data_IF_459117143989
#
_entry.id   IF_459117143989
#
_cell.length_a   1.000
_cell.length_b   1.000
_cell.length_c   1.000
_cell.angle_alpha   90.00
_cell.angle_beta   90.00
_cell.angle_gamma   90.00
#
_symmetry.space_group_name_H-M   'P 1'
#
loop_
_entity.id
_entity.type
_entity.pdbx_description
1 polymer ?
#
# COMPACT_ATOMS: atom_id res chain seq x y z
N UNK A 1 -9.08 3.11 12.09
CA UNK A 1 -9.78 2.96 10.75
C UNK A 1 -11.09 2.48 11.29
N UNK A 2 -12.61 3.37 11.11
CA UNK A 2 -13.69 3.14 11.16
C UNK A 2 -14.68 2.68 10.25
N UNK A 3 -15.29 1.97 9.49
CA UNK A 3 -16.24 1.37 8.93
C UNK A 3 -17.95 2.37 9.51
N UNK A 4 -18.02 3.04 9.13
CA UNK A 4 -19.31 4.02 9.17
C UNK A 4 -20.44 3.17 7.86
N UNK A 5 -22.00 3.12 8.58
CA UNK A 5 -22.60 2.88 7.57
C UNK A 5 -23.97 3.46 8.24
N UNK A 6 -24.65 4.01 6.85
CA UNK A 6 -25.77 4.71 7.34
C UNK A 6 -27.26 3.57 7.72
N UNK A 7 -27.49 2.89 8.72
CA UNK A 7 -28.44 2.08 9.37
C UNK A 7 -29.56 2.07 8.34
N UNK A 8 -30.58 3.08 7.99
CA UNK A 8 -31.45 3.93 7.72
C UNK A 8 -31.31 3.09 5.71
N UNK A 9 -30.31 3.46 5.19
CA UNK A 9 -29.83 2.83 3.56
C UNK A 9 -29.67 1.54 3.61
N UNK A 10 -28.55 1.03 4.62
CA UNK A 10 -27.98 -0.03 4.83
C UNK A 10 -29.52 -1.36 5.21
N UNK A 11 -30.16 -1.25 6.07
CA UNK A 11 -31.26 -2.08 6.51
C UNK A 11 -32.13 -2.40 5.66
N UNK A 12 -32.75 -1.30 4.80
CA UNK A 12 -33.67 -0.90 4.15
C UNK A 12 -33.53 -1.96 2.74
N UNK A 13 -31.78 -2.10 2.34
CA UNK A 13 -32.10 -2.97 1.16
C UNK A 13 -32.18 -4.74 1.36
N UNK A 14 -31.98 -5.32 0.09
CA UNK A 14 -32.36 -6.73 0.12
C UNK A 14 -31.00 -7.26 0.81
N UNK A 15 -30.70 -8.79 1.69
CA UNK A 15 -30.21 -9.30 2.32
C UNK A 15 -28.50 -9.55 1.00
N UNK A 16 -29.10 -9.86 -0.09
CA UNK A 16 -27.85 -10.22 -0.75
C UNK A 16 -26.86 -9.06 -1.15
N UNK A 17 -27.84 -7.58 -1.01
CA UNK A 17 -27.11 -6.29 -1.88
C UNK A 17 -26.52 -6.02 -0.77
N UNK A 18 -26.60 -6.23 1.05
CA UNK A 18 -26.07 -5.52 1.85
C UNK A 18 -24.87 -6.41 2.02
N UNK A 19 -24.61 -7.60 1.43
CA UNK A 19 -23.35 -8.81 1.33
C UNK A 19 -22.47 -7.63 0.14
N UNK A 20 -22.92 -7.52 -0.48
CA UNK A 20 -22.28 -6.97 -1.65
C UNK A 20 -21.74 -5.65 -1.51
N UNK A 21 -22.81 -4.33 -0.69
CA UNK A 21 -22.21 -3.35 -0.19
C UNK A 21 -20.93 -3.38 1.29
N UNK A 22 -20.98 -4.69 1.84
CA UNK A 22 -19.98 -4.79 2.67
C UNK A 22 -19.02 -5.06 1.77
N UNK A 23 -18.94 -6.25 0.89
CA UNK A 23 -17.63 -6.74 0.17
C UNK A 23 -16.71 -5.52 -0.58
N UNK A 24 -17.86 -4.63 -0.72
CA UNK A 24 -17.23 -2.78 -1.77
C UNK A 24 -16.53 -2.31 -0.67
N UNK A 25 -17.17 -2.32 0.71
CA UNK A 25 -16.58 -1.23 1.66
C UNK A 25 -15.31 -1.78 2.11
N UNK A 26 -15.26 -3.17 2.24
CA UNK A 26 -13.80 -4.32 2.68
C UNK A 26 -12.70 -3.79 1.49
N UNK A 27 -13.24 -4.12 -0.02
CA UNK A 27 -12.21 -3.64 -0.30
C UNK A 27 -11.62 -2.14 -0.63
N UNK A 28 -12.18 -1.60 -0.28
CA UNK A 28 -11.84 -0.09 -0.02
C UNK A 28 -11.24 -0.35 1.31
N UNK A 29 -11.10 -0.45 1.74
CA UNK A 29 -9.78 -1.35 3.05
C UNK A 29 -9.23 -1.61 2.38
N UNK A 30 -8.91 -2.97 1.89
CA UNK A 30 -7.79 -3.69 1.60
C UNK A 30 -7.31 -3.22 0.45
N UNK A 31 -7.37 -2.13 -0.19
CA UNK A 31 -6.70 -1.29 -2.05
C UNK A 31 -6.04 -0.12 -0.95
N UNK A 32 -6.24 -0.03 0.39
CA UNK A 32 -5.94 1.33 0.45
C UNK A 32 -6.60 2.89 0.08
N UNK A 33 -7.66 2.51 -0.50
CA UNK A 33 -8.00 3.70 -1.34
C UNK A 33 -8.03 4.95 -0.50
N UNK A 34 -8.96 5.18 0.71
CA UNK A 34 -8.79 6.46 1.16
C UNK A 34 -7.06 6.77 1.72
N UNK A 35 -6.45 6.00 2.13
CA UNK A 35 -4.70 7.01 2.49
C UNK A 35 -4.21 7.13 1.31
N UNK A 36 -4.24 6.11 0.11
CA UNK A 36 -3.55 6.60 -1.20
C UNK A 36 -4.40 7.65 -1.84
N UNK A 37 -5.30 8.01 -1.73
CA UNK A 37 -5.95 9.85 -2.26
C UNK A 37 -5.98 10.97 -1.52
N UNK A 38 -5.62 10.52 -0.41
CA UNK A 38 -5.73 11.78 0.64
C UNK A 38 -4.69 13.03 0.42
N UNK A 39 -3.57 12.23 0.33
CA UNK A 39 -2.56 13.99 -0.42
C UNK A 39 -2.84 14.41 -1.56
N UNK A 40 -3.33 13.84 -2.52
CA UNK A 40 -3.69 14.16 -3.86
C UNK A 40 -5.32 15.14 -3.98
N UNK A 41 -5.67 14.59 -2.77
CA UNK A 41 -7.46 15.28 -2.67
C UNK A 41 -7.81 16.48 -1.51
N UNK A 42 -6.79 16.90 -0.93
CA UNK A 42 -6.42 18.01 -0.05
C UNK A 42 -6.72 19.26 -0.42
N UNK A 43 -7.87 19.53 0.28
CA UNK A 43 -8.26 21.31 0.07
C UNK A 43 -9.02 21.40 -1.22
N UNK A 44 -9.35 20.62 -2.23
CA UNK A 44 -9.92 20.45 -3.14
C UNK A 44 -11.38 19.39 -3.74
N UNK A 45 -12.37 19.96 -3.35
CA UNK A 45 -13.34 19.41 -3.18
C UNK A 45 -13.61 18.53 -4.50
N UNK A 46 -13.65 18.92 -5.78
CA UNK A 46 -13.79 18.50 -7.42
C UNK A 46 -12.65 17.60 -7.40
N UNK A 47 -12.06 17.55 -6.63
CA UNK A 47 -10.76 16.16 -6.62
C UNK A 47 -10.98 15.28 -5.45
N UNK A 48 -11.74 15.48 -4.79
CA UNK A 48 -12.09 14.70 -3.87
C UNK A 48 -13.14 14.05 -4.58
N UNK A 49 -14.36 14.66 -5.01
CA UNK A 49 -15.99 13.59 -5.81
C UNK A 49 -14.81 12.78 -6.91
N UNK A 50 -13.74 13.14 -7.76
CA UNK A 50 -13.47 12.44 -9.06
C UNK A 50 -12.93 11.36 -8.59
N UNK A 51 -11.87 11.60 -7.24
CA UNK A 51 -11.18 10.07 -6.43
C UNK A 51 -12.14 9.45 -6.07
N UNK A 52 -13.20 9.87 -5.31
CA UNK A 52 -14.39 8.80 -4.53
C UNK A 52 -14.96 8.25 -6.07
N UNK A 53 -15.60 8.59 -6.86
CA UNK A 53 -16.26 7.96 -8.04
C UNK A 53 -14.72 7.15 -8.89
N UNK A 54 -13.50 7.29 -8.83
CA UNK A 54 -12.44 6.47 -9.37
C UNK A 54 -12.41 5.21 -8.67
N UNK A 55 -12.27 5.24 -7.25
CA UNK A 55 -12.03 4.65 -6.05
C UNK A 55 -13.77 3.34 -6.37
N UNK A 56 -14.80 4.24 -5.97
CA UNK A 56 -16.22 3.03 -6.50
C UNK A 56 -15.65 2.10 -7.86
N UNK A 57 -15.80 3.12 -9.09
CA UNK A 57 -15.37 2.30 -10.26
C UNK A 57 -14.79 1.08 -10.28
N UNK A 58 -13.60 1.05 -9.46
CA UNK A 58 -12.39 0.44 -9.53
C UNK A 58 -12.63 -0.90 -8.42
N UNK A 59 -13.53 -0.53 -7.46
CA UNK A 59 -13.81 -2.06 -6.40
C UNK A 59 -15.01 -2.63 -7.07
N UNK A 60 -16.21 -1.96 -7.44
CA UNK A 60 -17.62 -2.18 -8.31
C UNK A 60 -17.63 -3.59 -9.51
N UNK A 61 -16.13 -3.11 -9.98
CA UNK A 61 -15.75 -3.54 -11.22
C UNK A 61 -15.37 -5.17 -10.88
N UNK A 62 -14.93 -5.64 -9.32
CA UNK A 62 -14.60 -6.94 -9.14
C UNK A 62 -15.74 -7.72 -8.31
N UNK A 63 -17.06 -6.70 -8.31
CA UNK A 63 -17.94 -7.60 -7.52
C UNK A 63 -18.95 -7.87 -8.56
N UNK A 64 -19.63 -9.02 -8.53
CA UNK A 64 -20.58 -9.73 -9.54
C UNK A 64 -21.95 -8.23 -9.35
N UNK A 65 -22.33 -7.93 -9.96
CA UNK A 65 -23.93 -7.07 -10.55
C UNK A 65 -24.93 -7.03 -9.63
N UNK A 66 -25.26 -8.28 -9.51
CA UNK A 66 -26.34 -9.16 -8.94
C UNK A 66 -26.42 -9.05 -7.37
N UNK A 67 -25.04 -8.64 -6.29
CA UNK A 67 -24.74 -8.47 -5.21
C UNK A 67 -25.16 -6.93 -5.30
N UNK A 68 -25.13 -6.18 -6.04
CA UNK A 68 -25.00 -4.58 -6.04
C UNK A 68 -26.38 -4.06 -6.03
N UNK A 69 -26.68 -2.95 -5.63
CA UNK A 69 -28.06 -2.49 -5.94
C UNK A 69 -27.94 -1.51 -7.33
N UNK A 70 -29.05 -0.93 -8.35
CA UNK A 70 -28.57 -0.39 -9.10
C UNK A 70 -28.28 0.54 -9.20
N UNK A 71 -28.06 1.14 -8.19
CA UNK A 71 -27.95 3.00 -7.90
C UNK A 71 -26.52 3.29 -7.66
N UNK A 72 -25.68 1.47 -8.36
CA UNK A 72 -24.08 1.70 -7.81
C UNK A 72 -23.55 2.27 -9.14
N UNK A 73 -22.77 2.71 -9.34
CA UNK A 73 -21.59 3.44 -10.27
C UNK A 73 -20.80 2.18 -10.54
N UNK A 74 -20.99 2.41 -12.02
CA UNK A 74 -20.04 1.45 -12.92
C UNK A 74 -19.31 1.96 -13.78
N UNK A 75 -18.02 1.54 -14.30
CA UNK A 75 -17.72 2.13 -15.60
C UNK A 75 -18.44 2.26 -16.90
N UNK A 76 -19.22 0.95 -17.38
CA UNK A 76 -20.10 1.82 -18.15
C UNK A 76 -20.69 3.16 -18.41
N UNK A 77 -21.34 3.15 -17.58
CA UNK A 77 -22.01 4.20 -17.55
C UNK A 77 -20.82 5.36 -18.02
N UNK A 78 -19.67 5.87 -18.17
CA UNK A 78 -18.91 6.64 -18.13
C UNK A 78 -17.89 6.07 -19.65
N UNK A 79 -18.32 5.42 -19.93
CA UNK A 79 -17.75 5.07 -21.41
C UNK A 79 -16.45 4.40 -20.72
N UNK A 80 -16.47 3.94 -19.60
CA UNK A 80 -14.74 3.94 -19.76
C UNK A 80 -14.86 2.28 -19.44
N UNK A 81 -13.47 1.17 -19.90
CA UNK A 81 -13.30 -0.11 -19.74
C UNK A 81 -13.38 -0.32 -18.40
N UNK A 82 -13.63 -2.10 -18.06
CA UNK A 82 -13.95 -2.46 -16.55
C UNK A 82 -12.70 -2.43 -15.80
N UNK A 83 -12.18 -2.97 -14.95
CA UNK A 83 -11.38 -3.81 -14.08
C UNK A 83 -10.21 -2.47 -14.25
N UNK A 84 -9.73 -1.51 -14.09
CA UNK A 84 -9.19 -0.66 -14.64
C UNK A 84 -8.54 0.00 -12.67
N UNK A 85 -7.65 0.40 -12.92
CA UNK A 85 -7.12 0.84 -10.89
C UNK A 85 -7.60 2.16 -10.88
N UNK A 86 -8.14 2.38 -10.29
CA UNK A 86 -8.58 3.67 -8.95
C UNK A 86 -8.03 4.62 -9.57
N UNK A 87 -6.87 4.91 -9.20
CA UNK A 87 -5.83 5.83 -10.48
C UNK A 87 -5.78 6.07 -11.82
N UNK A 88 -6.29 4.80 -12.11
CA UNK A 88 -6.51 4.75 -13.81
C UNK A 88 -7.31 5.72 -13.71
N UNK A 89 -8.66 5.51 -13.49
CA UNK A 89 -10.04 6.41 -13.26
C UNK A 89 -10.05 7.69 -13.01
N UNK A 90 -9.46 7.69 -11.93
CA UNK A 90 -9.11 9.24 -11.67
C UNK A 90 -8.15 9.85 -12.43
N UNK A 91 -7.34 9.45 -12.99
CA UNK A 91 -6.61 10.13 -14.42
C UNK A 91 -7.42 10.37 -15.35
N UNK A 92 -8.69 9.77 -15.76
CA UNK A 92 -8.80 9.91 -16.72
C UNK A 92 -10.26 10.77 -16.52
N UNK A 93 -10.84 10.49 -15.16
CA UNK A 93 -12.12 11.57 -14.89
C UNK A 93 -11.32 13.19 -14.95
N UNK A 94 -10.10 13.28 -14.45
CA UNK A 94 -9.60 14.65 -14.18
C UNK A 94 -9.16 14.85 -16.02
N UNK A 95 -9.42 14.27 -17.41
CA UNK A 95 -8.80 14.96 -18.39
C UNK A 95 -9.85 15.65 -19.12
N UNK A 96 -9.24 16.88 -18.91
CA UNK A 96 -10.64 17.91 -19.57
C UNK A 96 -10.95 17.52 -20.91
N UNK A 97 -9.88 16.83 -21.64
CA UNK A 97 -10.16 16.61 -23.24
C UNK A 97 -10.90 15.50 -23.29
N UNK A 98 -11.35 14.65 -22.03
CA UNK A 98 -12.82 13.88 -21.89
C UNK A 98 -13.95 14.09 -22.29
N UNK A 99 -14.38 15.46 -21.60
CA UNK A 99 -15.88 16.31 -21.26
C UNK A 99 -16.94 15.63 -20.60
N UNK A 100 -16.24 14.70 -19.78
CA UNK A 100 -17.00 13.82 -18.63
C UNK A 100 -17.72 15.11 -17.62
N UNK A 101 -18.58 15.44 -18.14
CA UNK A 101 -19.81 16.93 -17.53
C UNK A 101 -18.46 17.77 -16.75
N UNK A 102 -18.05 18.89 -17.29
CA UNK A 102 -17.99 19.93 -16.45
C UNK A 102 -19.64 20.79 -16.12
N UNK A 103 -19.60 20.33 -14.85
CA UNK A 103 -20.89 21.34 -14.70
C UNK A 103 -20.40 22.48 -13.87
N UNK A 104 -20.41 23.55 -15.02
CA UNK A 104 -20.46 25.01 -14.86
C UNK A 104 -20.82 25.51 -15.76
N UNK A 105 -22.23 26.25 -14.89
CA UNK A 105 -23.07 27.16 -15.26
C UNK A 105 -23.01 27.17 -16.96
N UNK A 106 -24.35 27.12 -17.90
CA UNK A 106 -25.41 27.97 -18.37
C UNK A 106 -25.63 27.59 -19.64
N UNK A 107 -27.16 27.04 -19.89
CA UNK A 107 -28.66 27.61 -20.54
C UNK A 107 -28.31 26.96 -21.93
N UNK A 108 -28.70 25.66 -22.01
CA UNK A 108 -30.14 25.08 -23.51
C UNK A 108 -29.98 23.97 -23.47
N UNK A 109 -31.29 23.11 -23.15
CA UNK A 109 -32.47 22.58 -23.70
C UNK A 109 -31.36 20.98 -24.48
N UNK A 110 -31.32 19.84 -23.49
CA UNK A 110 -31.97 18.59 -24.54
C UNK A 110 -31.99 17.09 -23.14
N UNK A 111 -33.30 16.70 -23.33
CA UNK A 111 -33.52 15.80 -22.30
C UNK A 111 -33.03 14.52 -22.17
N UNK A 112 -31.89 14.49 -21.04
CA UNK A 112 -31.18 13.03 -20.65
C UNK A 112 -31.91 12.83 -18.66
N UNK A 113 -32.64 11.75 -18.83
CA UNK A 113 -33.50 11.84 -17.50
C UNK A 113 -32.21 10.62 -16.94
N UNK A 114 -30.52 10.69 -17.02
CA UNK A 114 -29.65 10.06 -15.99
C UNK A 114 -28.67 10.72 -15.52
N UNK A 115 -29.13 12.30 -15.17
CA UNK A 115 -28.84 12.98 -14.16
C UNK A 115 -28.85 12.70 -12.68
N UNK A 116 -30.23 12.80 -12.56
CA UNK A 116 -30.94 12.69 -10.99
C UNK A 116 -30.45 12.42 -10.26
N UNK A 117 -30.82 10.68 -10.46
CA UNK A 117 -30.65 9.13 -9.61
C UNK A 117 -29.08 9.48 -9.15
N UNK A 118 -27.91 10.26 -9.89
CA UNK A 118 -26.54 10.08 -9.38
C UNK A 118 -26.60 11.65 -8.18
N UNK A 119 -27.58 12.48 -8.22
CA UNK A 119 -27.34 13.16 -7.43
C UNK A 119 -27.84 13.16 -6.05
N UNK A 120 -28.94 12.71 -5.90
CA UNK A 120 -29.81 12.24 -4.89
C UNK A 120 -29.09 11.54 -3.62
N UNK A 121 -28.35 10.25 -4.15
CA UNK A 121 -27.42 9.59 -2.89
C UNK A 121 -26.34 10.23 -2.42
N UNK A 122 -25.80 11.17 -3.35
CA UNK A 122 -24.98 11.92 -2.51
C UNK A 122 -24.47 13.29 -1.49
N UNK A 123 -25.27 13.60 -1.33
CA UNK A 123 -25.38 14.24 -0.34
C UNK A 123 -25.06 14.16 1.39
N UNK A 124 -25.89 12.91 1.31
CA UNK A 124 -26.23 12.17 2.87
C UNK A 124 -24.53 11.61 3.60
N UNK A 125 -23.83 11.05 2.62
CA UNK A 125 -22.86 10.48 3.51
C UNK A 125 -21.58 10.97 3.50
N UNK A 126 -21.10 12.31 2.56
CA UNK A 126 -20.35 12.75 2.87
C UNK A 126 -19.96 14.10 3.54
N UNK A 127 -20.95 14.46 4.52
CA UNK A 127 -21.25 15.76 5.19
C UNK A 127 -21.44 14.89 6.80
N UNK A 128 -20.35 13.77 7.21
CA UNK A 128 -20.47 13.32 8.51
C UNK A 128 -19.72 14.29 8.83
N UNK A 129 -18.59 14.46 8.49
CA UNK A 129 -17.67 15.80 9.40
C UNK A 129 -16.37 14.74 10.40
N UNK A 130 -16.59 13.49 10.03
CA UNK A 130 -16.25 12.48 10.27
C UNK A 130 -14.31 12.65 9.59
N UNK A 131 -14.38 13.21 8.19
CA UNK A 131 -12.80 13.20 7.61
C UNK A 131 -11.93 14.43 8.49
N UNK A 132 -12.38 15.79 8.91
CA UNK A 132 -11.69 17.00 9.66
C UNK A 132 -11.27 16.00 10.68
N UNK A 133 -11.79 15.35 11.67
CA UNK A 133 -11.22 14.51 13.20
C UNK A 133 -10.32 13.39 12.98
N UNK A 134 -10.16 12.82 12.02
CA UNK A 134 -9.45 12.08 11.59
C UNK A 134 -7.46 12.37 11.74
N UNK A 135 -7.13 12.59 12.85
CA UNK A 135 -5.84 13.30 12.97
C UNK A 135 -4.82 13.09 11.40
N UNK A 136 -3.88 13.77 10.75
CA UNK A 136 -2.85 13.38 9.66
C UNK A 136 -1.76 12.02 10.03
N UNK A 137 -2.47 10.93 10.28
CA UNK A 137 -1.20 9.59 10.17
C UNK A 137 -0.90 9.63 8.95
N UNK A 138 0.73 9.60 9.17
CA UNK A 138 1.61 9.06 8.05
C UNK A 138 0.77 7.68 7.12
N UNK A 139 0.67 7.84 5.49
CA UNK A 139 0.48 7.27 5.27
C UNK A 139 0.75 5.70 5.36
N UNK A 140 2.27 5.06 5.75
CA UNK A 140 3.00 4.28 5.98
C UNK A 140 2.41 3.70 7.15
N UNK A 141 1.95 4.39 8.21
CA UNK A 141 1.52 3.95 9.44
C UNK A 141 0.24 3.29 9.40
N UNK A 142 -0.36 3.92 8.25
CA UNK A 142 -1.80 3.69 8.87
C UNK A 142 -2.25 2.30 7.59
N UNK A 143 -1.37 2.27 6.55
CA UNK A 143 -0.78 0.99 5.99
C UNK A 143 -0.43 -0.38 6.50
N UNK A 144 0.56 -0.05 7.14
CA UNK A 144 1.14 -1.20 8.02
C UNK A 144 0.18 -1.59 9.30
N UNK A 145 -0.45 -0.61 9.80
CA UNK A 145 -2.04 -1.06 10.57
C UNK A 145 -2.87 -1.62 9.56
N UNK A 146 -3.54 -1.54 8.39
CA UNK A 146 -3.98 -1.78 7.92
C UNK A 146 -3.62 -3.68 7.55
N UNK A 147 -2.22 -3.67 6.94
CA UNK A 147 -1.48 -5.10 6.71
C UNK A 147 -1.71 -5.62 7.94
N UNK A 148 -1.24 -5.25 9.39
CA UNK A 148 -1.35 -6.30 10.24
C UNK A 148 -2.63 -7.09 10.53
N UNK A 149 -4.00 -5.27 10.29
CA UNK A 149 -4.98 -6.22 10.63
C UNK A 149 -5.67 -7.36 9.78
N UNK A 150 -5.27 -7.17 8.33
CA UNK A 150 -4.95 -8.47 6.70
C UNK A 150 -4.73 -9.44 7.74
N UNK A 151 -3.44 -9.71 7.96
CA UNK A 151 -2.23 -10.98 8.65
C UNK A 151 -2.83 -11.62 9.67
N UNK A 152 -3.61 -10.96 10.59
CA UNK A 152 -4.25 -11.27 11.62
C UNK A 152 -5.56 -11.75 11.54
N UNK A 153 -6.36 -11.10 10.58
CA UNK A 153 -7.69 -11.74 9.88
C UNK A 153 -7.32 -13.27 9.35
N UNK A 154 -6.33 -13.40 8.41
CA UNK A 154 -5.97 -14.15 7.52
C UNK A 154 -5.53 -15.05 7.98
N UNK A 155 -4.54 -15.16 9.26
CA UNK A 155 -4.55 -16.51 10.15
C UNK A 155 -5.60 -17.19 10.87
N UNK A 156 -5.99 -15.97 11.17
CA UNK A 156 -7.05 -16.58 12.05
C UNK A 156 -8.79 -17.18 11.33
N UNK A 157 -8.96 -17.23 9.95
CA UNK A 157 -9.45 -17.69 9.37
C UNK A 157 -9.10 -18.64 8.32
N UNK A 158 -7.98 -19.12 8.45
CA UNK A 158 -6.80 -19.67 7.55
C UNK A 158 -7.63 -21.04 7.36
N UNK A 159 -8.85 -21.73 8.24
CA UNK A 159 -9.70 -22.98 8.39
C UNK A 159 -11.14 -22.40 7.98
N UNK A 160 -11.46 -21.50 8.11
CA UNK A 160 -12.82 -21.17 7.64
C UNK A 160 -13.16 -20.37 6.63
N UNK A 161 -11.80 -20.17 5.95
CA UNK A 161 -11.83 -18.15 5.17
C UNK A 161 -12.65 -18.84 3.45
N UNK A 162 -12.97 -20.14 3.15
CA UNK A 162 -13.84 -20.24 1.78
C UNK A 162 -12.96 -20.48 0.97
N UNK A 163 -14.20 -19.61 -0.12
CA UNK A 163 -12.88 -19.51 -1.60
C UNK A 163 -12.84 -17.73 -1.74
N UNK A 164 -11.72 -17.54 -1.78
CA UNK A 164 -11.24 -16.00 -2.10
C UNK A 164 -11.24 -16.16 -3.67
N UNK A 165 -11.20 -14.63 -3.59
CA UNK A 165 -11.00 -14.06 -5.18
C UNK A 165 -9.47 -13.80 -5.22
N UNK A 166 -9.09 -14.09 -6.72
CA UNK A 166 -7.65 -14.12 -6.75
C UNK A 166 -7.26 -12.85 -6.11
N UNK A 167 -7.48 -11.84 -6.71
CA UNK A 167 -6.53 -10.61 -6.17
C UNK A 167 -6.49 -10.57 -4.58
N UNK A 168 -7.34 -10.76 -3.82
CA UNK A 168 -7.53 -10.74 -2.45
C UNK A 168 -6.28 -11.88 -1.83
N UNK A 169 -5.85 -13.00 -2.56
CA UNK A 169 -5.19 -13.57 -2.14
C UNK A 169 -4.21 -13.39 -2.48
N UNK A 170 -3.89 -12.92 -3.92
CA UNK A 170 -2.46 -11.76 -4.07
C UNK A 170 -1.92 -11.03 -2.90
N UNK A 171 -2.69 -10.00 -2.55
CA UNK A 171 -2.52 -9.54 -1.29
C UNK A 171 -2.20 -10.16 -0.09
N UNK A 172 -3.31 -10.79 0.43
CA UNK A 172 -2.35 -11.76 1.77
C UNK A 172 -1.47 -12.81 1.43
N UNK A 173 -1.28 -13.03 -0.05
CA UNK A 173 0.01 -13.86 -0.01
C UNK A 173 1.27 -12.97 0.13
N UNK A 174 0.91 -11.67 -0.58
CA UNK A 174 2.30 -10.59 -0.72
C UNK A 174 2.83 -10.13 0.72
N UNK A 175 1.23 -10.32 1.67
CA UNK A 175 2.14 -9.84 3.20
C UNK A 175 2.28 -10.96 3.82
N UNK A 176 2.26 -12.07 3.59
CA UNK A 176 2.11 -13.61 4.55
C UNK A 176 3.61 -14.10 4.35
N UNK A 177 4.06 -13.86 3.05
CA UNK A 177 5.52 -14.21 2.47
C UNK A 177 6.55 -13.20 3.22
N UNK A 178 6.62 -13.99 3.99
CA UNK A 178 8.60 -13.20 4.68
C UNK A 178 9.33 -12.78 3.38
N UNK A 179 9.51 -11.79 2.58
CA UNK A 179 10.72 -11.79 2.24
C UNK A 179 11.43 -12.36 2.39
N UNK A 180 12.35 -13.50 2.17
CA UNK A 180 13.18 -13.80 2.72
C UNK A 180 14.49 -13.13 2.09
N UNK A 181 14.61 -11.96 1.91
CA UNK A 181 16.15 -11.35 1.73
C UNK A 181 17.18 -11.95 2.67
N UNK A 182 18.32 -13.12 2.63
CA UNK A 182 19.26 -13.73 3.04
C UNK A 182 20.20 -12.63 3.66
N UNK A 183 19.70 -11.90 4.66
CA UNK A 183 20.17 -10.87 5.26
C UNK A 183 22.08 -10.90 5.72
N UNK A 184 21.83 -12.09 5.72
CA UNK A 184 23.40 -12.76 5.84
C UNK A 184 24.28 -12.69 4.51
N UNK A 185 23.88 -13.07 3.54
CA UNK A 185 24.63 -13.21 2.17
C UNK A 185 24.73 -11.59 1.84
N UNK A 186 23.48 -10.86 1.99
CA UNK A 186 23.81 -8.99 1.98
C UNK A 186 24.96 -8.12 3.02
N UNK A 187 24.32 -8.49 4.21
CA UNK A 187 25.83 -8.24 4.92
C UNK A 187 27.18 -8.59 4.78
N UNK A 188 27.42 -9.73 4.41
CA UNK A 188 28.43 -10.36 4.11
C UNK A 188 29.43 -9.85 2.77
N UNK A 189 28.20 -9.48 1.59
CA UNK A 189 28.74 -8.57 0.69
C UNK A 189 29.08 -7.29 0.85
N UNK A 190 28.02 -6.46 1.64
CA UNK A 190 27.85 -5.14 2.05
C UNK A 190 29.60 -5.32 3.13
N UNK A 191 30.12 -5.64 4.07
CA UNK A 191 31.57 -6.15 4.48
C UNK A 191 32.33 -6.18 3.52
N UNK A 192 32.20 -7.20 2.76
CA UNK A 192 33.34 -7.02 1.38
C UNK A 192 33.46 -5.90 1.30
N UNK A 193 32.34 -5.46 0.21
CA UNK A 193 32.10 -4.16 0.19
C UNK A 193 32.98 -2.95 0.12
N UNK A 194 32.56 -3.02 1.59
CA UNK A 194 33.15 -1.37 2.75
C UNK A 194 34.47 -1.60 2.87
N UNK A 195 35.02 -3.26 2.82
CA UNK A 195 36.45 -3.59 3.59
C UNK A 195 37.24 -3.02 2.74
N UNK A 196 38.18 -1.82 2.70
CA UNK A 196 39.45 -1.28 2.82
C UNK A 196 40.49 -2.22 2.65
N UNK A 197 41.46 -2.19 1.44
CA UNK A 197 42.47 -3.05 1.67
C UNK A 197 43.61 -2.28 1.26
N UNK A 198 44.42 -2.02 2.41
CA UNK A 198 45.62 -1.49 2.54
C UNK A 198 47.06 -2.37 2.79
N UNK A 199 47.92 -1.98 1.93
CA UNK A 199 49.03 -2.53 1.86
C UNK A 199 50.05 -2.45 2.97
N UNK A 200 50.26 -3.17 3.53
CA UNK A 200 50.62 -2.92 4.51
C UNK A 200 52.54 -3.96 4.53
N UNK A 201 53.35 -3.75 5.10
CA UNK A 201 54.54 -3.95 5.34
C UNK A 201 54.80 -4.54 6.59
N UNK A 202 55.75 -5.41 6.39
CA UNK A 202 56.39 -6.25 8.23
C UNK A 202 57.69 -5.36 8.66
N UNK A 203 57.42 -5.58 9.83
CA UNK A 203 58.08 -4.93 10.68
C UNK A 203 59.85 -4.78 10.25
N UNK A 204 59.97 -5.36 9.01
CA UNK A 204 61.28 -6.19 9.18
C UNK A 204 62.22 -4.87 8.21
N UNK A 205 63.75 -4.88 8.50
CA UNK A 205 64.98 -4.45 7.82
C UNK A 205 64.43 -3.78 6.31
N UNK A 206 64.42 -2.77 6.31
CA UNK A 206 64.51 -2.50 4.52
C UNK A 206 65.26 -3.07 3.81
N UNK A 207 64.98 -3.54 2.49
CA UNK A 207 66.06 -4.50 1.83
C UNK A 207 67.48 -2.79 1.21
N UNK A 208 68.63 -3.27 1.26
CA UNK A 208 69.83 -2.17 1.38
C UNK A 208 69.84 -2.43 -0.55
N UNK A 209 69.20 -3.66 -1.19
CA UNK A 209 69.31 -3.89 -2.70
C UNK A 209 68.48 -2.35 -3.45
N UNK A 210 66.68 -2.38 -2.68
CA UNK A 210 65.63 -1.92 -3.11
C UNK A 210 64.97 -0.72 -2.51
N UNK A 211 65.86 -0.45 -1.45
CA UNK A 211 65.21 0.65 -0.39
C UNK A 211 63.99 0.44 0.26
N UNK A 212 63.30 -0.61 0.46
CA UNK A 212 61.67 -1.23 0.26
C UNK A 212 61.68 -1.90 1.22
N UNK A 213 61.10 -2.33 1.95
CA UNK A 213 60.37 -2.86 3.52
C UNK A 213 60.27 -4.09 2.79
N UNK A 214 60.99 -5.73 2.70
CA UNK A 214 60.40 -6.88 2.83
C UNK A 214 59.14 -7.32 2.72
N UNK A 215 58.32 -8.15 2.68
CA UNK A 215 57.19 -8.44 2.51
C UNK A 215 56.31 -7.65 2.57
N UNK A 216 55.49 -7.22 1.69
CA UNK A 216 54.08 -6.65 1.32
C UNK A 216 53.29 -7.33 1.50
N UNK A 217 52.41 -7.46 2.26
CA UNK A 217 51.12 -8.02 2.33
C UNK A 217 49.66 -7.17 2.05
N UNK A 218 48.60 -7.54 1.93
CA UNK A 218 47.37 -6.97 1.97
C UNK A 218 46.57 -7.12 3.82
N UNK A 219 46.50 -5.70 4.16
CA UNK A 219 45.64 -5.95 5.19
C UNK A 219 44.41 -5.25 4.47
N UNK A 220 43.02 -6.46 5.12
CA UNK A 220 42.05 -5.71 5.56
C UNK A 220 41.34 -5.17 7.01
N UNK A 221 40.58 -3.83 6.02
CA UNK A 221 40.09 -3.08 7.09
C UNK A 221 38.83 -2.81 7.07
N UNK A 222 37.89 -3.05 8.25
CA UNK A 222 36.37 -2.91 8.19
C UNK A 222 35.73 -1.73 9.65
N UNK A 223 35.16 -0.83 8.78
CA UNK A 223 34.72 0.13 10.15
C UNK A 223 33.91 -0.49 10.15
N UNK A 224 32.65 -0.84 11.14
CA UNK A 224 31.16 -1.26 11.19
C UNK A 224 30.69 -0.48 12.71
N UNK A 225 29.67 0.02 12.66
CA UNK A 225 28.92 0.71 13.24
C UNK A 225 27.81 -0.06 13.09
N UNK A 226 27.09 -0.77 14.78
CA UNK A 226 26.12 -1.40 14.56
C UNK A 226 25.03 -0.78 15.59
N UNK A 227 23.59 -0.54 15.20
CA UNK A 227 22.74 -0.22 16.37
C UNK A 227 21.92 -1.14 16.14
N UNK A 228 21.21 -1.54 17.76
CA UNK A 228 20.24 -2.57 18.07
C UNK A 228 18.75 -1.55 18.20
N UNK A 229 17.60 -1.80 17.50
CA UNK A 229 16.59 -1.17 17.93
C UNK A 229 15.65 -2.11 18.88
N UNK A 230 15.69 -3.07 20.38
CA UNK A 230 14.88 -3.44 21.35
C UNK A 230 13.57 -3.34 20.55
N UNK A 231 12.65 -2.36 19.61
CA UNK A 231 11.57 -2.55 19.51
C UNK A 231 10.67 -3.81 19.14
N UNK A 232 10.59 -4.85 19.71
CA UNK A 232 9.87 -6.01 19.41
C UNK A 232 9.50 -6.74 18.20
N UNK A 233 10.46 -6.69 17.26
CA UNK A 233 10.65 -7.10 16.01
C UNK A 233 11.74 -8.23 15.60
N UNK A 234 12.43 -8.35 16.60
CA UNK A 234 13.49 -9.22 16.32
C UNK A 234 13.64 -10.37 17.16
N UNK A 235 13.49 -11.48 16.80
CA UNK A 235 13.63 -12.93 17.83
C UNK A 235 15.16 -12.76 18.39
N UNK A 236 15.25 -13.63 19.50
CA UNK A 236 16.66 -14.05 19.89
C UNK A 236 17.28 -14.66 19.12
N UNK A 237 16.70 -15.72 18.45
CA UNK A 237 17.57 -16.42 17.51
C UNK A 237 18.43 -15.53 16.48
N UNK A 238 17.62 -14.76 16.13
CA UNK A 238 18.48 -13.90 14.83
C UNK A 238 19.16 -13.19 15.44
N UNK A 239 19.31 -12.72 16.62
CA UNK A 239 20.25 -11.76 17.25
C UNK A 239 21.46 -12.52 17.86
N UNK A 240 21.27 -14.26 18.06
CA UNK A 240 22.22 -15.15 18.58
C UNK A 240 23.36 -15.01 16.77
N UNK A 241 22.50 -15.51 16.11
CA UNK A 241 23.07 -15.51 15.07
C UNK A 241 23.50 -14.72 14.19
N UNK A 242 22.95 -13.06 14.21
CA UNK A 242 23.72 -12.02 14.00
C UNK A 242 25.33 -11.46 14.92
N UNK A 243 25.20 -12.02 16.06
CA UNK A 243 26.35 -11.74 16.78
C UNK A 243 27.44 -13.07 16.55
N UNK A 244 26.98 -14.39 15.73
CA UNK A 244 27.91 -15.12 15.47
C UNK A 244 28.46 -14.96 14.39
N UNK A 245 27.74 -14.02 13.03
CA UNK A 245 28.51 -13.08 12.05
C UNK A 245 29.42 -12.36 12.51
N UNK A 246 29.32 -11.95 13.25
CA UNK A 246 30.28 -10.42 13.43
C UNK A 246 31.46 -11.08 14.30
N UNK A 247 31.63 -12.04 15.17
CA UNK A 247 32.48 -12.92 15.49
C UNK A 247 33.16 -13.40 14.60
N UNK A 248 33.31 -13.76 13.51
CA UNK A 248 33.32 -14.36 12.26
C UNK A 248 34.10 -13.31 11.55
N UNK A 249 33.69 -11.84 11.54
CA UNK A 249 34.20 -11.16 10.16
C UNK A 249 35.41 -9.99 11.80
N UNK A 250 35.42 -10.40 12.89
CA UNK A 250 35.95 -10.05 13.55
C UNK A 250 37.71 -10.78 13.76
N UNK A 251 37.53 -11.82 13.38
CA UNK A 251 38.79 -12.81 12.84
C UNK A 251 40.07 -12.17 11.97
#
# INVERSE_FOLDING_TARGET
MVLVVNPDLFFKEQSHFRMGLMIHEIEHVIRLHVPRFREKIKGNPFLKEKANIAMDLAVNSTIQRDLLPDWVLFPDQFDLPGGQTAEWYFKQLCNPQRGIGSMDSADKSSSSTHSESAKLIRDDFDNTGLDEDCGDLPYELEKNIVHELMKNAASETERARGLLPGHVQEIIRSLTLTPKIPWNQVFRRLCQWASLREKAYTKKRRTRRYGTRPGPFMKRRLKLTVAFDTSGSISTDDLAWFFSELDHLSK
#
